data_IF_827744365622
#
_entry.id   IF_827744365622
#
_cell.length_a   1.000
_cell.length_b   1.000
_cell.length_c   1.000
_cell.angle_alpha   90.00
_cell.angle_beta   90.00
_cell.angle_gamma   90.00
#
_symmetry.space_group_name_H-M   'P 1'
#
loop_
_entity.id
_entity.type
_entity.pdbx_description
1 polymer ?
#
# COMPACT_ATOMS: atom_id res chain seq x y z
N UNK A 1 16.94 4.46 -9.06
CA UNK A 1 15.76 4.88 -9.72
C UNK A 1 14.77 5.08 -8.79
N UNK A 2 13.76 6.22 -9.24
CA UNK A 2 12.64 6.71 -8.67
C UNK A 2 11.28 5.56 -8.42
N UNK A 3 11.57 4.75 -9.31
CA UNK A 3 10.52 2.99 -8.75
C UNK A 3 11.25 2.27 -7.88
N UNK A 4 12.16 2.32 -7.70
CA UNK A 4 13.31 1.29 -6.72
C UNK A 4 13.39 1.76 -5.49
N UNK A 5 13.08 2.92 -5.18
CA UNK A 5 13.13 3.58 -4.04
C UNK A 5 11.44 3.76 -3.11
N UNK A 6 10.60 4.07 -4.46
CA UNK A 6 9.52 3.63 -3.99
C UNK A 6 9.00 2.10 -3.68
N UNK A 7 9.31 1.37 -4.16
CA UNK A 7 9.00 0.22 -3.97
C UNK A 7 9.63 -0.61 -2.63
N UNK A 8 11.37 0.23 -2.20
CA UNK A 8 11.48 -0.02 -1.23
C UNK A 8 10.46 0.26 0.21
N UNK A 9 10.56 2.00 0.12
CA UNK A 9 9.63 2.32 0.95
C UNK A 9 8.41 1.89 0.81
N UNK A 10 7.21 1.55 0.05
CA UNK A 10 6.25 0.73 0.15
C UNK A 10 6.44 -1.14 0.67
N UNK A 11 7.43 -1.40 0.36
CA UNK A 11 7.33 -2.96 0.76
C UNK A 11 7.79 -2.79 2.50
N UNK A 12 8.80 -1.93 2.77
CA UNK A 12 8.96 -1.47 4.21
C UNK A 12 7.39 -1.25 5.13
N UNK A 13 6.95 -0.55 4.36
CA UNK A 13 5.92 -0.03 5.13
C UNK A 13 4.68 -1.38 4.96
N UNK A 14 4.75 -2.04 4.23
CA UNK A 14 3.84 -3.42 4.20
C UNK A 14 4.11 -4.80 5.17
N UNK A 15 5.66 -4.06 5.83
CA UNK A 15 5.92 -5.24 6.32
C UNK A 15 5.60 -4.62 8.67
N UNK A 16 5.91 -3.33 7.97
CA UNK A 16 5.52 -2.75 9.04
C UNK A 16 3.81 -2.56 9.86
N UNK A 17 3.45 -2.86 9.23
CA UNK A 17 1.24 -2.90 9.01
C UNK A 17 1.18 -4.43 9.53
N UNK A 18 2.22 -5.43 9.32
CA UNK A 18 2.13 -6.60 9.66
C UNK A 18 1.93 -6.62 11.76
N UNK A 19 2.97 -5.89 12.18
CA UNK A 19 3.07 -5.78 13.65
C UNK A 19 2.68 -4.56 14.21
N UNK A 20 1.96 -3.71 13.27
CA UNK A 20 1.85 -2.50 14.00
C UNK A 20 0.45 -1.90 13.78
N UNK A 21 0.18 -1.37 14.28
CA UNK A 21 -1.60 -0.50 13.93
C UNK A 21 -1.29 0.44 12.56
N UNK A 22 -1.91 0.37 11.51
CA UNK A 22 -1.51 1.35 10.65
C UNK A 22 -1.48 2.90 10.97
N UNK A 23 -2.44 3.23 12.00
CA UNK A 23 -2.36 4.36 12.17
C UNK A 23 -1.54 5.13 12.91
N UNK A 24 -0.62 4.05 13.55
CA UNK A 24 0.52 4.27 14.22
C UNK A 24 1.79 4.61 13.80
N UNK A 25 1.79 4.33 12.11
CA UNK A 25 2.72 4.32 11.41
C UNK A 25 3.32 5.76 11.01
N UNK A 26 5.12 6.15 11.24
CA UNK A 26 4.81 7.53 11.17
C UNK A 26 6.43 7.18 9.97
N UNK A 27 6.43 8.68 9.64
CA UNK A 27 7.50 8.99 8.64
C UNK A 27 9.05 8.91 9.20
N UNK A 28 8.95 9.03 10.28
CA UNK A 28 10.14 8.57 11.33
C UNK A 28 10.35 7.12 11.13
N UNK A 29 9.64 6.71 11.71
CA UNK A 29 9.40 5.15 11.85
C UNK A 29 9.92 4.27 10.62
N UNK A 30 9.09 4.65 9.42
CA UNK A 30 9.25 4.21 8.29
C UNK A 30 11.25 4.57 7.63
N UNK A 31 11.34 5.85 7.76
CA UNK A 31 13.02 5.81 7.14
C UNK A 31 13.79 5.31 8.00
N UNK A 32 13.59 5.63 9.67
CA UNK A 32 14.42 4.42 10.27
C UNK A 32 14.43 3.13 9.65
N UNK A 33 13.70 2.19 9.08
CA UNK A 33 13.35 1.11 8.92
C UNK A 33 13.97 0.80 7.67
N UNK A 34 13.88 2.06 6.90
CA UNK A 34 14.40 2.07 5.06
C UNK A 34 15.92 2.19 5.19
N UNK A 35 16.56 2.78 6.13
CA UNK A 35 17.61 4.10 6.64
C UNK A 35 18.26 4.84 5.70
N UNK A 36 16.95 5.69 4.99
CA UNK A 36 17.04 6.81 4.36
C UNK A 36 16.60 8.23 4.82
N UNK A 37 17.36 8.94 4.48
CA UNK A 37 17.07 10.67 5.28
C UNK A 37 15.40 10.94 5.11
N UNK A 38 14.71 11.98 5.55
CA UNK A 38 13.50 12.54 5.78
C UNK A 38 13.46 12.87 4.39
N UNK A 39 14.52 13.39 4.07
CA UNK A 39 14.58 14.76 2.80
C UNK A 39 14.48 13.02 0.90
N UNK A 40 15.12 12.21 1.79
CA UNK A 40 14.78 11.11 0.82
C UNK A 40 13.42 10.95 0.78
N UNK A 41 12.61 10.61 1.37
CA UNK A 41 11.28 10.34 1.81
C UNK A 41 10.40 11.25 1.23
N UNK A 42 10.53 12.71 1.44
CA UNK A 42 9.84 13.51 1.21
C UNK A 42 10.21 13.94 -0.94
N UNK A 43 11.05 13.20 -0.99
CA UNK A 43 11.21 13.43 -2.71
C UNK A 43 10.32 12.69 -3.22
N UNK A 44 10.11 11.49 -2.74
CA UNK A 44 9.10 10.23 -3.30
C UNK A 44 8.03 10.63 -2.51
N UNK A 45 7.15 10.39 -1.80
CA UNK A 45 5.99 10.72 -1.01
C UNK A 45 5.58 12.14 -0.25
N UNK A 46 4.56 12.67 -0.42
CA UNK A 46 4.54 13.76 0.08
C UNK A 46 3.64 13.52 1.58
N UNK A 47 3.31 12.14 1.81
CA UNK A 47 2.81 11.97 3.88
C UNK A 47 2.33 10.54 3.28
N UNK A 48 2.27 10.03 4.54
CA UNK A 48 2.19 8.42 4.91
C UNK A 48 1.07 8.31 3.76
N UNK A 49 -0.33 8.82 3.66
CA UNK A 49 -1.17 8.35 3.14
C UNK A 49 -0.76 8.35 1.54
N UNK A 50 -0.28 9.20 1.05
CA UNK A 50 0.87 8.49 -0.10
C UNK A 50 1.35 7.64 -0.36
N UNK A 51 2.02 7.07 0.40
CA UNK A 51 2.49 5.68 0.63
C UNK A 51 1.35 4.49 0.74
N UNK A 52 0.22 4.71 1.43
CA UNK A 52 -0.68 4.22 1.70
C UNK A 52 -1.26 3.59 -0.26
N UNK A 53 -1.69 4.55 -0.42
CA UNK A 53 -2.03 4.57 -1.44
C UNK A 53 -1.34 3.91 -2.89
N UNK A 54 -0.20 3.89 -2.70
CA UNK A 54 0.88 3.65 -3.88
C UNK A 54 1.08 2.14 -3.81
N UNK A 55 0.75 2.07 -2.39
CA UNK A 55 1.29 0.26 -2.12
C UNK A 55 -0.30 -0.31 -2.43
N UNK A 56 -1.23 0.13 -1.82
CA UNK A 56 -2.32 -0.55 -2.41
C UNK A 56 -2.67 -0.70 -4.15
N UNK A 57 -2.13 0.61 -4.60
CA UNK A 57 -2.67 0.66 -6.38
C UNK A 57 -1.19 -0.58 -7.20
N UNK A 58 -0.12 -0.26 -6.42
CA UNK A 58 0.81 -1.29 -6.91
C UNK A 58 0.44 -2.96 -6.61
N UNK A 59 -0.27 -3.06 -5.42
CA UNK A 59 -0.38 -4.53 -5.02
C UNK A 59 -1.93 -5.18 -5.74
N UNK A 60 -2.92 -4.27 -6.14
CA UNK A 60 -3.90 -4.41 -6.49
C UNK A 60 -3.34 -4.52 -8.08
N UNK A 61 -2.54 -3.94 -8.97
CA UNK A 61 -2.01 -3.84 -10.02
C UNK A 61 -1.42 -5.24 -10.53
N UNK A 62 -0.96 -6.01 -9.33
CA UNK A 62 -0.20 -7.37 -9.34
C UNK A 62 -1.67 -8.39 -8.96
N UNK A 63 -2.33 -8.03 -8.96
CA UNK A 63 -3.53 -9.02 -7.99
C UNK A 63 -4.45 -9.47 -9.50
N UNK A 64 -4.46 -7.58 -10.62
CA UNK A 64 -5.26 -8.06 -11.47
C UNK A 64 -4.57 -8.96 -12.73
N UNK A 65 -3.11 -8.93 -12.55
CA UNK A 65 -2.21 -9.30 -13.70
C UNK A 65 -2.44 -10.72 -13.16
N UNK A 66 -2.02 -11.30 -11.80
CA UNK A 66 -2.43 -12.71 -11.56
C UNK A 66 -3.45 -13.54 -11.91
N UNK A 67 -4.94 -12.59 -12.01
CA UNK A 67 -6.06 -13.02 -11.91
C UNK A 67 -5.96 -13.11 -13.45
N UNK A 68 -5.87 -12.49 -14.20
CA UNK A 68 -5.97 -12.07 -15.59
C UNK A 68 -5.24 -13.44 -16.29
N UNK A 69 -3.96 -13.98 -15.61
CA UNK A 69 -3.12 -15.05 -16.52
C UNK A 69 -3.80 -16.27 -15.91
N UNK A 70 -4.61 -16.39 -14.51
CA UNK A 70 -5.21 -17.76 -14.18
C UNK A 70 -6.50 -18.14 -15.64
N UNK A 71 -6.03 -19.24 -16.08
CA UNK A 71 -6.76 -19.50 -17.32
C UNK A 71 -8.63 -20.34 -16.88
N UNK A 72 -8.55 -20.42 -14.95
CA UNK A 72 -9.70 -20.89 -14.41
C UNK A 72 -10.64 -19.52 -14.21
N UNK A 73 -12.09 -19.61 -14.03
CA UNK A 73 -12.45 -18.86 -13.14
C UNK A 73 -11.98 -19.16 -11.80
N UNK A 74 -12.22 -19.91 -11.48
CA UNK A 74 -11.91 -20.40 -9.75
C UNK A 74 -10.88 -19.89 -9.20
N UNK A 75 -9.16 -19.84 -9.83
CA UNK A 75 -7.98 -19.61 -9.34
C UNK A 75 -8.18 -18.03 -9.22
N UNK A 76 -8.90 -17.69 -10.65
CA UNK A 76 -8.72 -16.10 -10.49
C UNK A 76 -9.48 -15.59 -9.08
N UNK A 77 -10.58 -16.46 -8.88
CA UNK A 77 -11.03 -15.46 -7.86
C UNK A 77 -10.27 -16.16 -6.82
N UNK A 78 -9.57 -17.12 -6.36
CA UNK A 78 -8.59 -17.53 -4.99
C UNK A 78 -7.77 -16.41 -5.38
N UNK A 79 -7.28 -15.77 -6.43
CA UNK A 79 -6.44 -14.78 -6.22
C UNK A 79 -6.66 -13.36 -5.79
N UNK A 80 -7.98 -12.90 -5.76
CA UNK A 80 -8.80 -11.79 -5.39
C UNK A 80 -9.37 -12.29 -4.05
N UNK A 81 -9.58 -13.39 -3.38
CA UNK A 81 -9.95 -13.80 -2.48
C UNK A 81 -8.31 -13.41 -1.34
N UNK A 82 -7.59 -13.80 -1.60
CA UNK A 82 -6.56 -13.65 -0.86
C UNK A 82 -5.46 -12.62 -0.92
N UNK A 83 -6.21 -11.97 -2.15
CA UNK A 83 -5.37 -10.37 -2.04
C UNK A 83 -6.61 -9.31 -0.72
N UNK A 84 -7.64 -9.97 -0.86
CA UNK A 84 -8.48 -9.13 0.44
C UNK A 84 -7.68 -9.46 1.46
N UNK A 85 -7.66 -10.97 1.80
CA UNK A 85 -7.29 -11.17 3.36
C UNK A 85 -6.36 -10.65 3.40
N UNK A 86 -4.83 -10.74 2.92
CA UNK A 86 -3.66 -10.18 2.97
C UNK A 86 -3.18 -8.57 3.31
N UNK A 87 -4.66 -8.18 2.71
CA UNK A 87 -4.46 -6.61 2.58
C UNK A 87 -5.37 -5.75 3.45
N UNK A 88 -6.27 -6.71 3.96
CA UNK A 88 -7.57 -6.38 4.22
C UNK A 88 -7.23 -4.96 5.52
N UNK A 89 -6.26 -4.82 6.40
CA UNK A 89 -5.89 -3.56 7.13
C UNK A 89 -5.51 -2.55 6.27
N UNK A 90 -4.77 -2.43 5.43
CA UNK A 90 -4.57 -1.91 4.52
C UNK A 90 -5.59 -1.07 3.55
N UNK A 91 -6.35 -2.10 2.84
CA UNK A 91 -7.43 -1.72 1.86
C UNK A 91 -8.68 -0.96 3.11
N UNK A 92 -9.20 -1.41 4.21
CA UNK A 92 -9.70 -0.99 5.06
C UNK A 92 -9.62 0.79 5.54
N UNK A 93 -7.65 0.94 5.19
CA UNK A 93 -7.79 2.40 5.77
C UNK A 93 -7.76 3.16 4.68
N UNK A 94 -7.39 2.61 3.24
CA UNK A 94 -7.94 2.95 1.92
C UNK A 94 -8.98 3.85 2.14
N UNK A 95 -9.94 2.58 1.94
CA UNK A 95 -11.30 2.79 1.94
C UNK A 95 -11.65 4.28 3.13
N UNK A 96 -11.66 4.11 3.94
CA UNK A 96 -11.49 5.43 4.78
C UNK A 96 -11.10 6.61 4.15
N UNK A 97 -9.67 6.97 3.39
CA UNK A 97 -9.20 8.01 3.14
C UNK A 97 -10.30 8.78 1.58
N UNK A 98 -10.88 7.84 1.24
CA UNK A 98 -11.84 7.85 -0.40
C UNK A 98 -12.68 8.48 0.22
N UNK A 99 -13.59 7.77 1.21
CA UNK A 99 -14.61 8.18 1.56
C UNK A 99 -14.60 9.57 2.16
N UNK A 100 -13.56 9.53 2.87
CA UNK A 100 -13.26 11.22 3.30
C UNK A 100 -13.17 12.50 2.56
N UNK A 101 -12.37 11.96 1.40
CA UNK A 101 -12.12 12.96 0.44
C UNK A 101 -13.38 13.10 -0.80
N UNK A 102 -14.03 12.03 -0.62
CA UNK A 102 -15.23 12.18 -1.32
C UNK A 102 -16.58 13.04 -0.94
N UNK A 103 -16.40 12.82 0.55
CA UNK A 103 -17.14 13.85 1.20
C UNK A 103 -17.20 15.35 1.49
N UNK A 104 -15.84 15.79 1.05
CA UNK A 104 -15.53 17.06 0.75
C UNK A 104 -16.36 17.55 -0.25
N UNK A 105 -16.92 16.87 -1.45
CA UNK A 105 -17.43 17.47 -2.52
C UNK A 105 -19.16 16.86 -2.28
N UNK A 106 -19.25 16.14 -1.62
CA UNK A 106 -20.84 16.50 -1.34
C UNK A 106 -20.81 17.23 -0.03
#
# INVERSE_FOLDING_TARGET
MKGEMRRLISDTFSELVKTQDVDKITVTMLIGECHISRQTFYYHFQDMDEVLEWTILEKSKQMLEQSIQAEEPEKALRVFVSFFKRNAVQMRKFMELIILEASRFL
#
